data_IF_382869667765
#
_entry.id   IF_382869667765
#
_cell.length_a   1.000
_cell.length_b   1.000
_cell.length_c   1.000
_cell.angle_alpha   90.00
_cell.angle_beta   90.00
_cell.angle_gamma   90.00
#
_symmetry.space_group_name_H-M   'P 1'
#
loop_
_entity.id
_entity.type
_entity.pdbx_description
1 polymer ?
#
# COMPACT_ATOMS: atom_id res chain seq x y z
N UNK A 1 -22.06 -0.01 -12.95
CA UNK A 1 -21.42 -1.03 -12.34
C UNK A 1 -20.13 -0.21 -12.13
N UNK A 2 -19.22 -0.02 -10.98
CA UNK A 2 -18.12 0.38 -10.52
C UNK A 2 -16.69 -0.41 -11.09
N UNK A 3 -15.82 0.75 -11.68
CA UNK A 3 -14.71 0.09 -11.89
C UNK A 3 -13.08 1.44 -11.70
N UNK A 4 -12.34 0.60 -11.88
CA UNK A 4 -10.97 1.24 -11.54
C UNK A 4 -9.85 1.20 -12.40
N UNK A 5 -9.48 2.17 -12.63
CA UNK A 5 -7.96 2.36 -13.76
C UNK A 5 -6.77 1.71 -12.99
N UNK A 6 -6.59 0.58 -12.66
CA UNK A 6 -5.20 0.16 -11.91
C UNK A 6 -3.77 1.28 -12.44
N UNK A 7 -3.31 1.06 -11.47
CA UNK A 7 -2.28 2.41 -11.46
C UNK A 7 -1.27 2.37 -10.13
N UNK A 8 0.08 2.13 -10.64
CA UNK A 8 1.18 1.77 -9.72
C UNK A 8 1.27 0.51 -9.47
N UNK A 9 1.96 0.36 -8.11
CA UNK A 9 2.37 -1.20 -7.26
C UNK A 9 0.93 -1.82 -6.57
N UNK A 10 1.34 -2.94 -6.07
CA UNK A 10 0.73 -3.98 -5.18
C UNK A 10 0.14 -2.78 -4.26
N UNK A 11 0.43 -1.95 -3.18
CA UNK A 11 -0.05 -0.92 -2.35
C UNK A 11 -1.04 0.01 -2.67
N UNK A 12 -0.83 0.79 -3.79
CA UNK A 12 -2.35 1.57 -4.60
C UNK A 12 -3.04 1.13 -5.24
N UNK A 13 -3.22 -0.43 -5.76
CA UNK A 13 -3.98 -1.50 -6.77
C UNK A 13 -5.11 -1.77 -5.34
N UNK A 14 -4.14 -2.18 -4.17
CA UNK A 14 -5.17 -2.17 -3.16
C UNK A 14 -6.29 -1.31 -2.31
N UNK A 15 -5.34 0.07 -2.35
CA UNK A 15 -6.12 1.51 -2.21
C UNK A 15 -7.45 1.50 -3.47
N UNK A 16 -7.18 1.26 -4.73
CA UNK A 16 -8.01 1.40 -5.77
C UNK A 16 -9.00 0.54 -5.71
N UNK A 17 -9.07 -0.63 -5.70
CA UNK A 17 -9.48 -1.81 -5.34
C UNK A 17 -10.97 -1.70 -3.91
N UNK A 18 -10.22 -1.20 -2.67
CA UNK A 18 -11.15 -1.19 -1.67
C UNK A 18 -12.19 0.01 -1.42
N UNK A 19 -11.65 1.24 -2.55
CA UNK A 19 -12.06 2.48 -2.65
C UNK A 19 -13.34 1.60 -3.49
N UNK A 20 -13.10 1.03 -4.86
CA UNK A 20 -14.23 0.64 -5.86
C UNK A 20 -15.55 -0.40 -5.12
N UNK A 21 -14.94 -1.20 -3.94
CA UNK A 21 -15.89 -1.66 -3.29
C UNK A 21 -16.46 -1.63 -2.44
N UNK A 22 -15.98 -0.30 -1.62
CA UNK A 22 -16.82 0.30 -0.75
C UNK A 22 -17.98 1.10 -0.95
N UNK A 23 -17.24 2.09 -2.24
CA UNK A 23 -18.76 2.57 -3.67
C UNK A 23 -19.66 1.89 -4.26
N UNK A 24 -19.16 0.65 -4.54
CA UNK A 24 -20.36 -0.39 -4.89
C UNK A 24 -21.10 -0.85 -3.85
N UNK A 25 -20.49 -1.26 -2.75
CA UNK A 25 -21.35 -1.65 -1.31
C UNK A 25 -22.68 -0.48 -1.32
N UNK A 26 -21.63 0.92 -1.33
CA UNK A 26 -22.90 2.28 -0.89
C UNK A 26 -24.02 2.09 -1.92
N UNK A 27 -23.37 2.31 -3.43
CA UNK A 27 -24.77 2.47 -3.94
C UNK A 27 -25.43 1.39 -4.81
N UNK A 28 -24.83 -0.32 -4.12
CA UNK A 28 -26.07 -1.10 -4.26
C UNK A 28 -25.68 -1.46 -5.37
N UNK A 29 -24.64 -1.47 -6.57
CA UNK A 29 -24.38 -1.58 -7.73
C UNK A 29 -22.98 -2.87 -8.20
N UNK A 30 -22.89 -3.43 -9.22
CA UNK A 30 -22.06 -4.13 -9.51
C UNK A 30 -20.53 -3.43 -9.22
N UNK A 31 -19.61 -3.89 -9.30
CA UNK A 31 -17.98 -3.76 -9.37
C UNK A 31 -17.42 -4.78 -10.31
N UNK A 32 -16.46 -4.36 -11.27
CA UNK A 32 -15.14 -4.75 -11.49
C UNK A 32 -13.69 -4.43 -11.40
N UNK A 33 -12.85 -5.85 -11.57
CA UNK A 33 -11.45 -5.21 -11.85
C UNK A 33 -11.20 -6.17 -13.07
N UNK A 34 -10.12 -5.78 -13.77
CA UNK A 34 -9.26 -6.84 -14.92
C UNK A 34 -8.51 -7.62 -13.60
N UNK A 35 -8.99 -9.18 -14.30
CA UNK A 35 -7.32 -10.14 -13.76
C UNK A 35 -6.62 -10.23 -14.60
N UNK A 36 -6.17 -9.81 -15.89
CA UNK A 36 -5.12 -10.22 -16.68
C UNK A 36 -5.04 -8.94 -17.68
N UNK A 37 -3.98 -8.52 -18.50
CA UNK A 37 -3.47 -8.03 -19.58
C UNK A 37 -4.45 -7.95 -20.77
N UNK A 38 -4.90 -8.95 -21.08
CA UNK A 38 -6.46 -8.94 -21.93
C UNK A 38 -7.82 -8.47 -21.43
N UNK A 39 -8.12 -8.15 -19.98
CA UNK A 39 -9.54 -7.87 -19.98
C UNK A 39 -8.97 -6.51 -19.34
N UNK A 40 -7.48 -5.93 -18.94
CA UNK A 40 -7.24 -4.72 -18.94
C UNK A 40 -7.02 -3.34 -19.90
N UNK A 41 -7.51 -4.30 -21.38
CA UNK A 41 -7.30 -3.77 -22.58
C UNK A 41 -8.75 -3.39 -22.90
N UNK A 42 -10.01 -3.40 -22.33
CA UNK A 42 -11.03 -2.94 -22.00
C UNK A 42 -11.27 -1.26 -21.96
N UNK A 43 -9.93 -0.97 -20.51
CA UNK A 43 -10.13 0.27 -20.54
C UNK A 43 -9.54 1.18 -21.71
N UNK A 44 -8.86 1.29 -22.55
CA UNK A 44 -8.42 1.36 -23.63
C UNK A 44 -9.52 1.76 -24.50
N UNK A 45 -10.79 0.95 -24.96
CA UNK A 45 -11.56 0.66 -25.73
C UNK A 45 -12.58 1.91 -24.92
N UNK A 46 -12.60 1.98 -23.85
CA UNK A 46 -13.45 2.57 -23.09
C UNK A 46 -12.69 4.46 -22.86
N UNK A 47 -11.79 4.58 -23.13
CA UNK A 47 -10.87 5.96 -23.17
C UNK A 47 -11.59 6.10 -24.54
N UNK A 48 -11.12 5.22 -25.91
CA UNK A 48 -11.15 5.72 -27.09
C UNK A 48 -12.78 6.41 -27.20
N UNK A 49 -13.70 5.89 -26.73
CA UNK A 49 -15.08 5.66 -26.82
C UNK A 49 -15.81 7.21 -25.97
N UNK A 50 -14.75 7.55 -24.86
CA UNK A 50 -15.56 8.49 -24.11
C UNK A 50 -14.69 9.73 -24.99
N UNK A 51 -13.87 9.91 -25.19
CA UNK A 51 -12.85 10.93 -26.38
C UNK A 51 -12.12 11.35 -25.35
N UNK A 52 -12.03 10.14 -24.14
CA UNK A 52 -10.41 10.49 -23.01
C UNK A 52 -9.37 10.23 -23.39
N UNK A 53 -8.22 11.04 -23.75
CA UNK A 53 -7.27 10.84 -23.55
C UNK A 53 -6.12 10.19 -22.33
N UNK A 54 -6.23 9.11 -22.24
CA UNK A 54 -5.41 8.51 -20.75
C UNK A 54 -4.28 8.95 -20.82
N UNK A 55 -3.17 8.97 -22.34
CA UNK A 55 -2.37 9.18 -22.20
C UNK A 55 -1.79 10.75 -22.12
N UNK A 56 -2.67 11.21 -21.78
CA UNK A 56 -2.44 12.70 -21.28
C UNK A 56 -2.93 13.23 -19.80
N UNK A 57 -3.03 11.90 -19.05
CA UNK A 57 -2.73 11.68 -17.83
C UNK A 57 -1.45 11.16 -17.59
N UNK A 58 -1.26 11.17 -16.28
CA UNK A 58 0.11 10.76 -15.81
C UNK A 58 0.21 9.34 -15.11
N UNK A 59 -1.02 8.40 -15.91
CA UNK A 59 -2.15 7.21 -15.41
C UNK A 59 -0.83 6.05 -16.15
N UNK A 60 -0.36 6.34 -17.42
CA UNK A 60 0.49 5.17 -17.93
C UNK A 60 -0.43 4.18 -18.68
N UNK A 61 -0.19 3.09 -18.67
CA UNK A 61 -1.07 2.04 -19.64
C UNK A 61 -1.74 1.11 -18.59
N UNK A 62 -2.78 0.91 -18.71
CA UNK A 62 -3.56 0.21 -17.52
C UNK A 62 -2.85 -1.16 -17.19
N UNK A 63 -3.54 -1.43 -16.06
CA UNK A 63 -2.74 -2.72 -15.15
C UNK A 63 -3.82 -3.63 -14.93
N UNK A 64 -3.75 -4.88 -14.50
CA UNK A 64 -4.19 -5.68 -13.81
C UNK A 64 -4.05 -6.28 -12.70
N UNK A 65 -5.22 -6.80 -11.56
CA UNK A 65 -4.87 -7.04 -10.60
C UNK A 65 -3.51 -8.17 -10.49
N UNK A 66 -2.32 -7.62 -9.06
CA UNK A 66 -1.10 -8.08 -9.19
C UNK A 66 -0.69 -8.76 -7.61
N UNK A 67 -2.23 -8.91 -7.32
CA UNK A 67 -2.26 -9.51 -5.76
C UNK A 67 -2.34 -10.95 -5.27
N UNK A 68 -2.72 -11.56 -5.95
CA UNK A 68 -2.61 -12.82 -6.53
C UNK A 68 -2.13 -13.93 -5.83
N UNK A 69 -1.04 -13.57 -5.20
CA UNK A 69 -0.16 -14.62 -4.20
C UNK A 69 -0.09 -14.47 -2.63
N UNK A 70 -0.71 -13.14 -2.66
CA UNK A 70 -1.00 -12.83 -1.69
C UNK A 70 -2.26 -12.75 -0.97
N UNK A 71 -3.82 -12.24 -1.86
CA UNK A 71 -5.47 -12.37 -1.76
C UNK A 71 -5.94 -13.25 -2.51
N UNK A 72 -6.72 -13.91 -1.59
CA UNK A 72 -8.00 -14.38 -2.91
C UNK A 72 -8.92 -13.16 -2.73
N UNK A 73 -9.24 -12.53 -3.42
CA UNK A 73 -10.17 -11.51 -3.78
C UNK A 73 -11.11 -11.88 -4.91
N UNK A 74 -12.49 -11.25 -4.59
CA UNK A 74 -13.61 -11.30 -5.37
C UNK A 74 -13.29 -9.95 -6.83
N UNK A 75 -13.08 -10.65 -8.24
CA UNK A 75 -13.18 -9.74 -9.11
C UNK A 75 -14.23 -9.34 -9.78
N UNK A 76 -15.52 -9.51 -9.16
CA UNK A 76 -16.45 -8.48 -9.52
C UNK A 76 -17.32 -9.26 -10.80
N UNK A 77 -18.38 -8.36 -12.28
CA UNK A 77 -18.62 -8.79 -13.44
C UNK A 77 -18.83 -7.65 -13.88
N UNK A 78 -18.16 -7.68 -14.74
CA UNK A 78 -18.34 -6.57 -15.96
C UNK A 78 -19.28 -6.78 -16.72
N UNK A 79 -20.34 -5.59 -16.94
CA UNK A 79 -21.51 -6.21 -17.13
C UNK A 79 -22.10 -4.97 -18.35
N UNK A 80 -20.54 -4.24 -18.79
CA UNK A 80 -20.36 -3.63 -19.92
C UNK A 80 -20.80 -2.21 -19.91
N UNK A 81 -21.28 -1.45 -18.87
CA UNK A 81 -22.07 -0.26 -18.74
C UNK A 81 -21.28 0.89 -17.94
N UNK A 82 -19.89 1.25 -18.45
CA UNK A 82 -19.11 2.34 -18.02
C UNK A 82 -19.73 3.14 -18.80
N UNK A 83 -20.24 4.54 -18.56
CA UNK A 83 -20.87 5.72 -19.61
C UNK A 83 -19.39 6.47 -19.06
N UNK A 84 -19.04 6.88 -17.79
CA UNK A 84 -17.82 7.94 -17.80
C UNK A 84 -16.81 7.63 -16.82
N UNK A 85 -15.77 8.77 -17.09
CA UNK A 85 -14.63 8.19 -16.50
C UNK A 85 -14.24 9.67 -14.97
N UNK A 86 -13.85 8.96 -14.36
CA UNK A 86 -13.75 9.89 -13.32
C UNK A 86 -12.71 10.21 -12.18
N UNK A 87 -11.69 11.41 -12.72
CA UNK A 87 -10.58 11.80 -11.80
C UNK A 87 -10.33 11.61 -10.57
N UNK A 88 -9.65 12.05 -9.86
CA UNK A 88 -9.37 12.34 -8.68
C UNK A 88 -10.35 13.10 -7.92
N UNK A 89 -11.41 12.46 -7.16
CA UNK A 89 -12.89 13.26 -6.33
C UNK A 89 -12.45 12.49 -5.25
N UNK A 90 -13.23 13.24 -4.32
CA UNK A 90 -13.98 12.73 -2.97
C UNK A 90 -14.85 11.92 -3.61
N UNK A 91 -14.66 10.41 -2.78
CA UNK A 91 -15.61 9.40 -3.71
C UNK A 91 -17.06 9.07 -2.53
N UNK A 92 -17.13 10.01 -1.57
CA UNK A 92 -18.26 10.58 -0.74
C UNK A 92 -19.27 11.16 -1.09
N UNK A 93 -18.98 12.19 -2.38
CA UNK A 93 -19.89 13.05 -2.78
C UNK A 93 -20.39 12.26 -4.26
N UNK A 94 -19.98 10.84 -4.94
CA UNK A 94 -20.50 10.22 -5.61
C UNK A 94 -21.94 9.54 -5.41
N UNK A 95 -22.81 10.05 -6.01
CA UNK A 95 -23.76 9.41 -6.53
C UNK A 95 -24.72 8.86 -7.27
N UNK A 96 -24.06 8.37 -7.96
CA UNK A 96 -24.32 7.29 -9.73
C UNK A 96 -23.28 6.05 -9.44
N UNK A 97 -23.57 5.38 -10.02
CA UNK A 97 -22.85 3.90 -10.94
C UNK A 97 -22.27 4.56 -12.33
N UNK A 98 -21.93 3.45 -13.16
CA UNK A 98 -21.43 3.22 -14.42
C UNK A 98 -20.18 4.23 -14.46
N UNK A 99 -19.36 3.87 -13.74
CA UNK A 99 -17.88 4.82 -13.47
C UNK A 99 -16.76 4.00 -13.85
N UNK A 100 -15.68 4.40 -14.39
CA UNK A 100 -14.67 4.37 -14.20
C UNK A 100 -13.18 5.31 -13.35
N UNK A 101 -13.25 4.93 -12.20
CA UNK A 101 -12.85 5.49 -11.48
C UNK A 101 -10.96 5.91 -11.86
N UNK A 102 -10.32 6.88 -12.02
CA UNK A 102 -8.72 7.44 -11.84
C UNK A 102 -8.09 7.68 -10.83
N UNK A 103 -7.70 7.18 -10.02
CA UNK A 103 -6.90 7.80 -8.86
C UNK A 103 -6.33 6.74 -7.93
N UNK A 104 -5.69 7.43 -7.00
CA UNK A 104 -4.90 6.50 -5.95
C UNK A 104 -5.93 5.90 -5.04
N UNK A 105 -6.74 7.16 -4.46
CA UNK A 105 -7.56 6.63 -3.32
C UNK A 105 -7.49 6.82 -2.03
N UNK A 106 -5.73 6.60 -1.86
CA UNK A 106 -4.65 6.63 -0.59
C UNK A 106 -5.39 7.21 0.98
N UNK A 107 -6.32 6.73 1.11
CA UNK A 107 -7.06 7.43 2.47
C UNK A 107 -7.76 5.99 2.92
N UNK A 108 -7.72 5.59 4.13
CA UNK A 108 -9.10 5.12 5.05
C UNK A 108 -10.50 6.04 5.76
N UNK A 109 -9.89 6.81 4.97
CA UNK A 109 -12.05 7.86 5.56
C UNK A 109 -12.96 7.47 4.00
N UNK A 110 -12.30 6.38 2.97
CA UNK A 110 -12.96 6.03 1.88
C UNK A 110 -14.02 4.69 1.98
N UNK A 111 -13.29 4.26 3.36
CA UNK A 111 -13.95 2.86 3.59
C UNK A 111 -14.30 2.81 5.36
N UNK A 112 -15.72 2.66 5.73
CA UNK A 112 -16.34 2.96 6.89
C UNK A 112 -16.15 1.91 7.71
N UNK A 113 -15.55 0.09 7.28
CA UNK A 113 -15.94 -0.93 7.95
C UNK A 113 -14.38 -1.47 7.60
N UNK A 114 -13.41 -1.59 8.75
CA UNK A 114 -12.35 -2.49 8.35
C UNK A 114 -12.63 -3.94 8.41
N UNK A 115 -14.01 -4.54 8.80
CA UNK A 115 -13.92 -6.13 8.68
C UNK A 115 -14.39 -6.03 7.25
N UNK A 116 -15.20 -5.03 6.60
CA UNK A 116 -15.60 -5.18 5.34
C UNK A 116 -14.08 -5.16 4.59
N UNK A 117 -13.11 -4.15 4.28
CA UNK A 117 -11.88 -4.78 4.11
C UNK A 117 -11.11 -5.63 4.42
N UNK A 118 -10.87 -6.57 5.29
CA UNK A 118 -10.12 -8.15 5.45
C UNK A 118 -11.16 -8.99 4.66
N UNK A 119 -12.42 -8.69 4.87
CA UNK A 119 -13.84 -9.66 3.87
C UNK A 119 -12.98 -9.86 2.50
N UNK A 120 -13.33 -8.59 2.09
CA UNK A 120 -12.77 -8.33 0.52
C UNK A 120 -11.41 -8.86 0.44
N UNK A 121 -10.01 -8.75 0.82
CA UNK A 121 -8.84 -8.26 1.28
C UNK A 121 -8.26 -10.08 2.20
N UNK A 122 -8.69 -11.14 1.70
CA UNK A 122 -8.77 -12.33 2.55
C UNK A 122 -6.91 -12.90 1.61
N UNK A 123 -6.45 -12.97 3.48
CA UNK A 123 -4.89 -13.34 3.14
C UNK A 123 -5.06 -14.77 2.81
N UNK A 124 -4.22 -15.14 1.48
CA UNK A 124 -4.29 -16.63 1.52
C UNK A 124 -3.12 -17.73 2.80
N UNK A 125 -4.20 -19.27 2.63
CA UNK A 125 -3.04 -19.78 3.50
C UNK A 125 -1.58 -19.88 3.37
N UNK A 126 -1.56 -20.09 2.22
CA UNK A 126 -0.40 -20.58 1.79
C UNK A 126 0.85 -19.82 2.43
N UNK A 127 0.89 -18.69 3.12
CA UNK A 127 1.71 -17.55 3.27
C UNK A 127 2.22 -18.02 4.74
N UNK A 128 1.44 -18.80 5.60
CA UNK A 128 1.50 -18.94 6.78
C UNK A 128 2.79 -19.99 6.85
N UNK A 129 2.76 -21.24 5.81
CA UNK A 129 3.62 -21.90 5.86
C UNK A 129 4.54 -21.73 5.53
N UNK A 130 5.11 -21.07 4.35
CA UNK A 130 5.70 -19.98 3.35
C UNK A 130 6.64 -19.26 4.40
N UNK A 131 5.60 -18.46 5.70
CA UNK A 131 6.54 -17.73 6.34
C UNK A 131 7.45 -18.01 7.41
N UNK A 132 6.82 -19.79 7.88
CA UNK A 132 6.69 -20.02 9.54
C UNK A 132 8.82 -20.42 9.65
N UNK A 133 9.80 -20.03 8.68
CA UNK A 133 11.30 -20.87 8.74
C UNK A 133 11.28 -18.98 9.36
N UNK A 134 11.52 -17.90 8.65
CA UNK A 134 11.43 -16.84 8.97
C UNK A 134 11.18 -16.25 10.64
N UNK A 135 9.46 -16.55 10.87
CA UNK A 135 9.22 -16.44 12.26
C UNK A 135 9.82 -17.00 13.04
N UNK A 136 10.15 -18.04 12.98
CA UNK A 136 10.89 -19.06 14.10
C UNK A 136 12.02 -18.63 14.52
N UNK A 137 12.60 -17.66 13.23
CA UNK A 137 14.44 -17.08 13.60
C UNK A 137 14.18 -15.91 13.94
N UNK A 138 12.76 -15.10 13.90
CA UNK A 138 12.84 -13.54 13.93
C UNK A 138 11.46 -13.43 14.48
N UNK A 139 11.45 -14.13 15.75
CA UNK A 139 9.92 -13.59 16.05
C UNK A 139 9.30 -12.55 16.17
N UNK A 140 7.67 -12.32 16.21
CA UNK A 140 7.11 -11.19 16.18
C UNK A 140 6.63 -10.37 16.91
N UNK A 141 6.83 -10.63 17.88
CA UNK A 141 6.91 -10.86 19.25
C UNK A 141 8.15 -10.29 20.03
N UNK A 142 9.21 -10.55 19.53
CA UNK A 142 10.49 -10.00 19.96
C UNK A 142 11.10 -8.93 19.31
N UNK A 143 10.37 -9.02 17.94
CA UNK A 143 11.15 -8.53 16.63
C UNK A 143 10.56 -6.81 16.46
N UNK A 144 11.16 -5.72 16.25
CA UNK A 144 10.86 -4.32 15.36
C UNK A 144 11.39 -5.00 13.71
N UNK A 145 9.83 -5.51 13.15
CA UNK A 145 10.52 -5.28 11.62
C UNK A 145 10.18 -3.60 11.28
N UNK A 146 11.99 -3.37 10.43
CA UNK A 146 12.14 -2.36 9.54
C UNK A 146 11.80 -2.81 8.13
N UNK A 147 10.94 -1.92 7.61
CA UNK A 147 10.68 -2.06 6.32
C UNK A 147 11.67 -0.74 5.57
N UNK A 148 12.31 -1.12 5.26
CA UNK A 148 13.20 -0.44 3.67
C UNK A 148 13.33 -0.46 2.23
N UNK A 149 12.74 0.54 1.79
CA UNK A 149 12.16 1.07 0.84
C UNK A 149 13.76 1.74 -0.03
N UNK A 150 14.20 0.75 -0.87
CA UNK A 150 15.71 1.31 -1.60
C UNK A 150 14.87 1.86 -3.00
N UNK A 151 15.20 0.05 -3.44
CA UNK A 151 14.84 -0.02 -5.24
C UNK A 151 14.92 1.21 -5.91
N UNK A 152 13.63 1.33 -6.83
CA UNK A 152 13.24 2.61 -7.22
C UNK A 152 13.48 4.08 -6.32
N UNK A 153 12.96 4.25 -5.53
CA UNK A 153 12.94 5.24 -4.69
C UNK A 153 14.25 5.98 -4.46
N UNK A 154 15.33 4.92 -4.22
CA UNK A 154 16.80 5.99 -4.09
C UNK A 154 17.21 6.73 -5.61
N UNK A 155 16.52 6.46 -6.75
CA UNK A 155 16.65 7.27 -7.74
C UNK A 155 16.13 8.89 -7.65
N UNK A 156 14.76 8.38 -6.66
CA UNK A 156 14.02 10.04 -6.57
C UNK A 156 13.89 9.99 -5.51
N UNK A 157 14.98 11.43 -5.09
CA UNK A 157 15.18 12.04 -3.94
C UNK A 157 14.39 12.06 -2.71
N UNK A 158 13.63 12.64 -3.50
CA UNK A 158 12.25 13.46 -2.66
C UNK A 158 11.35 12.39 -1.94
N UNK A 159 11.32 10.64 -2.84
CA UNK A 159 10.64 9.53 -2.10
C UNK A 159 11.73 9.02 -0.96
N UNK A 160 13.34 8.98 -1.04
CA UNK A 160 14.14 8.08 -0.22
C UNK A 160 14.10 8.92 0.85
N UNK A 161 14.02 7.84 1.87
CA UNK A 161 14.08 8.77 3.08
C UNK A 161 15.22 8.83 4.05
N UNK A 162 15.52 9.89 4.96
CA UNK A 162 17.20 9.44 4.80
C UNK A 162 17.37 8.66 6.26
N UNK A 163 18.70 8.48 6.60
CA UNK A 163 19.09 7.76 7.65
C UNK A 163 18.57 7.76 9.17
N UNK A 164 18.86 9.17 9.12
CA UNK A 164 17.94 9.69 10.56
C UNK A 164 16.87 9.53 10.63
N UNK A 165 15.66 9.62 9.69
CA UNK A 165 14.54 9.25 9.72
C UNK A 165 14.29 7.39 10.85
N UNK A 166 15.39 6.71 9.97
CA UNK A 166 15.01 5.08 11.03
C UNK A 166 15.95 5.20 12.29
N UNK A 167 16.92 5.86 11.84
CA UNK A 167 17.32 6.45 13.22
C UNK A 167 16.60 6.95 14.68
N UNK A 168 15.92 7.63 14.26
CA UNK A 168 15.09 8.44 15.25
C UNK A 168 13.71 7.07 15.47
N UNK A 169 13.57 6.19 14.50
CA UNK A 169 12.31 5.49 15.10
C UNK A 169 12.89 4.70 15.82
N UNK A 170 14.14 4.24 15.75
CA UNK A 170 14.57 2.74 16.36
C UNK A 170 14.82 3.54 17.48
N UNK A 171 15.64 4.25 17.96
CA UNK A 171 15.52 5.39 19.16
C UNK A 171 14.28 5.11 20.18
N UNK A 172 13.01 5.62 19.46
CA UNK A 172 11.90 5.47 20.06
C UNK A 172 11.16 4.26 20.68
N UNK A 173 11.67 2.96 19.80
CA UNK A 173 11.22 1.59 19.89
C UNK A 173 12.22 1.52 21.07
N UNK A 174 13.17 1.75 21.03
CA UNK A 174 14.16 1.22 22.21
C UNK A 174 13.80 2.08 23.44
N UNK A 175 12.91 3.19 24.16
CA UNK A 175 12.56 3.98 24.76
C UNK A 175 11.03 3.28 25.15
N UNK A 176 10.46 2.28 24.44
CA UNK A 176 9.66 1.33 24.70
C UNK A 176 9.75 0.14 25.46
N UNK A 177 10.92 -0.35 24.73
CA UNK A 177 11.64 -1.94 25.26
C UNK A 177 13.07 -1.44 24.98
N UNK A 178 14.11 -1.36 25.96
CA UNK A 178 15.09 -1.30 25.83
C UNK A 178 15.90 -2.80 25.37
N UNK A 179 15.63 -3.79 25.02
CA UNK A 179 15.83 -4.95 24.82
C UNK A 179 14.98 -5.57 23.40
N UNK A 180 14.42 -4.45 22.76
CA UNK A 180 13.99 -4.64 20.92
C UNK A 180 14.90 -4.81 20.33
N UNK A 181 14.50 -5.81 19.55
CA UNK A 181 15.32 -6.33 18.49
C UNK A 181 14.94 -6.19 17.47
N UNK A 182 15.68 -5.62 16.49
CA UNK A 182 15.48 -5.56 14.95
C UNK A 182 15.48 -6.31 13.39
N UNK A 183 14.87 -6.73 13.01
CA UNK A 183 15.34 -7.22 11.72
C UNK A 183 14.73 -6.81 10.36
N UNK A 184 15.73 -6.10 9.60
CA UNK A 184 15.70 -5.41 8.44
C UNK A 184 14.34 -6.26 6.83
N UNK A 185 13.46 -5.29 6.90
CA UNK A 185 13.22 -6.42 5.31
C UNK A 185 13.16 -5.34 4.18
N UNK A 186 13.48 -5.61 2.84
CA UNK A 186 14.15 -4.23 2.17
C UNK A 186 13.80 -5.17 0.41
N UNK A 187 13.69 -4.40 -0.35
CA UNK A 187 13.87 -4.70 -1.92
C UNK A 187 15.14 -4.95 -2.47
N UNK A 188 16.22 -3.69 -1.90
CA UNK A 188 17.42 -3.45 -1.81
C UNK A 188 18.31 -3.50 -0.80
N UNK A 189 19.38 -4.52 -0.86
CA UNK A 189 19.75 -5.26 0.39
C UNK A 189 21.17 -4.32 0.30
N UNK A 190 21.48 -4.17 -0.66
CA UNK A 190 22.56 -3.07 -0.80
C UNK A 190 22.82 -1.66 -0.13
N UNK A 191 21.56 -1.38 -0.43
CA UNK A 191 21.64 -0.20 0.11
C UNK A 191 21.37 -0.17 1.49
N UNK A 192 20.33 -1.22 1.52
CA UNK A 192 20.18 -1.43 2.96
C UNK A 192 21.24 -1.49 4.17
N UNK A 193 22.13 -2.50 3.80
CA UNK A 193 23.45 -2.97 4.50
C UNK A 193 24.37 -1.22 4.71
N UNK A 194 23.98 -0.39 3.98
CA UNK A 194 24.75 0.76 4.26
C UNK A 194 23.75 1.56 5.73
N UNK A 195 22.32 1.69 5.73
CA UNK A 195 21.79 2.43 6.28
C UNK A 195 21.85 1.15 8.28
N UNK A 196 21.47 0.27 7.53
CA UNK A 196 21.81 -0.67 8.86
C UNK A 196 22.51 -2.11 9.09
N UNK A 197 24.11 -1.65 8.50
CA UNK A 197 25.04 -2.76 9.39
C UNK A 197 25.03 -3.81 10.57
N UNK A 198 24.64 -2.90 11.42
CA UNK A 198 23.88 -3.83 12.61
C UNK A 198 23.06 -4.79 12.46
N UNK A 199 22.00 -4.83 11.92
CA UNK A 199 20.81 -5.98 11.89
C UNK A 199 20.98 -6.83 10.77
N UNK A 200 20.10 -7.69 10.92
CA UNK A 200 19.74 -9.02 9.43
C UNK A 200 19.22 -8.14 8.57
N UNK A 201 19.10 -8.33 7.73
CA UNK A 201 18.79 -7.67 6.17
C UNK A 201 17.92 -8.83 5.50
N UNK A 202 16.81 -8.72 5.17
CA UNK A 202 15.94 -10.00 4.76
C UNK A 202 15.54 -9.12 3.17
N UNK A 203 16.24 -10.29 2.18
CA UNK A 203 15.23 -10.01 0.57
C UNK A 203 14.50 -11.25 0.37
N UNK A 204 13.31 -11.16 0.82
CA UNK A 204 12.11 -12.25 0.40
C UNK A 204 11.24 -12.18 -0.42
N UNK A 205 10.47 -12.57 -1.19
CA UNK A 205 9.33 -12.65 -2.19
C UNK A 205 8.21 -11.49 -1.63
N UNK A 206 8.05 -10.33 -2.28
CA UNK A 206 6.82 -9.61 -1.47
C UNK A 206 5.94 -10.09 -1.29
N UNK A 207 5.09 -11.57 -1.75
CA UNK A 207 4.39 -11.87 -0.51
C UNK A 207 4.76 -12.50 0.71
N UNK A 208 6.18 -12.44 1.18
CA UNK A 208 6.28 -12.67 2.30
C UNK A 208 6.63 -11.59 3.08
N UNK A 209 7.15 -10.75 2.16
CA UNK A 209 7.73 -9.37 3.17
C UNK A 209 6.24 -8.55 3.58
N UNK A 210 4.97 -9.15 2.86
CA UNK A 210 3.92 -8.29 3.49
C UNK A 210 3.13 -8.80 4.62
N UNK A 211 3.51 -10.53 4.68
CA UNK A 211 2.52 -11.27 5.60
C UNK A 211 3.77 -11.15 7.00
N UNK A 212 4.81 -11.00 7.13
CA UNK A 212 5.83 -10.46 7.73
C UNK A 212 5.40 -9.21 8.45
N UNK A 213 5.03 -8.20 7.78
CA UNK A 213 4.69 -6.79 8.18
C UNK A 213 2.95 -7.10 8.58
N UNK A 214 2.62 -7.50 8.35
CA UNK A 214 1.00 -8.20 8.58
C UNK A 214 0.45 -9.01 10.01
N UNK A 215 1.90 -9.33 10.55
CA UNK A 215 1.64 -10.21 11.26
C UNK A 215 2.80 -9.52 12.98
N UNK A 216 3.24 -8.51 12.44
CA UNK A 216 4.51 -7.56 13.44
C UNK A 216 4.00 -7.22 14.52
N UNK A 217 4.31 -7.45 15.78
CA UNK A 217 3.83 -6.73 16.86
C UNK A 217 4.34 -4.95 16.45
N UNK A 218 5.77 -5.18 16.51
CA UNK A 218 6.52 -3.35 15.87
C UNK A 218 6.67 -3.54 14.49
N UNK A 219 6.57 -2.51 14.36
CA UNK A 219 7.10 -2.31 13.03
C UNK A 219 7.65 -0.67 12.33
N UNK A 220 8.58 -0.33 11.62
CA UNK A 220 9.05 1.05 11.44
C UNK A 220 8.30 1.12 10.02
N UNK A 221 7.97 1.49 9.25
CA UNK A 221 7.74 1.52 7.74
C UNK A 221 7.40 2.80 7.28
N UNK A 222 8.43 3.14 5.68
CA UNK A 222 8.40 3.99 4.66
C UNK A 222 7.91 4.38 4.35
N UNK A 223 7.61 5.58 3.21
CA UNK A 223 6.51 6.34 2.75
C UNK A 223 6.12 5.19 1.56
N UNK A 224 5.38 3.94 2.02
CA UNK A 224 5.24 2.94 0.92
C UNK A 224 3.67 2.67 1.33
N UNK A 225 2.75 2.82 0.37
CA UNK A 225 1.07 1.83 0.54
C UNK A 225 1.49 0.51 0.54
N UNK A 226 2.82 0.23 0.43
CA UNK A 226 2.36 -1.75 0.48
C UNK A 226 2.44 -2.21 1.63
N UNK A 227 3.80 -1.27 2.55
CA UNK A 227 3.62 -1.63 3.98
C UNK A 227 2.27 -0.50 4.87
N UNK A 228 2.00 0.34 4.56
CA UNK A 228 0.93 0.48 5.07
C UNK A 228 -0.43 -0.36 5.10
N UNK A 229 -0.28 -0.59 4.15
CA UNK A 229 -1.27 -1.84 4.34
C UNK A 229 -1.33 -3.14 4.90
N UNK A 230 -0.51 -3.22 4.74
CA UNK A 230 0.14 -4.63 6.03
C UNK A 230 0.01 -4.22 6.73
N UNK A 231 0.45 -2.79 7.49
CA UNK A 231 0.47 -2.97 8.63
C UNK A 231 -1.22 -2.07 9.18
N UNK A 232 -1.62 -2.11 8.42
CA UNK A 232 -2.86 -1.65 8.52
C UNK A 232 -3.95 -2.52 8.44
N UNK A 233 -4.15 -3.74 7.78
CA UNK A 233 -4.61 -4.93 7.86
C UNK A 233 -4.18 -5.36 9.12
N UNK A 234 -3.32 -5.37 9.91
CA UNK A 234 -3.06 -6.21 11.09
C UNK A 234 -3.50 -6.30 12.49
N UNK A 235 -4.21 -6.92 13.14
CA UNK A 235 -5.18 -6.95 13.99
C UNK A 235 -3.89 -7.07 15.84
N UNK A 236 -2.90 -7.56 15.33
CA UNK A 236 -2.10 -8.16 16.53
C UNK A 236 -0.99 -6.93 17.07
N UNK A 237 -0.83 -5.64 16.06
CA UNK A 237 0.21 -5.01 16.66
C UNK A 237 0.01 -3.98 17.22
N UNK A 238 0.78 -3.64 17.88
CA UNK A 238 0.93 -3.09 19.20
C UNK A 238 1.58 -1.25 19.11
N UNK A 239 2.83 -1.52 18.21
CA UNK A 239 3.22 -0.07 17.31
C UNK A 239 3.44 -0.18 16.14
N UNK A 240 3.03 0.56 15.01
CA UNK A 240 3.44 0.99 13.96
C UNK A 240 4.24 2.44 13.69
N UNK A 241 5.32 2.55 13.58
CA UNK A 241 5.78 4.23 13.23
C UNK A 241 5.97 4.34 11.96
N UNK A 242 5.47 5.67 11.34
CA UNK A 242 5.43 5.82 10.08
C UNK A 242 5.76 7.45 10.09
N UNK A 243 6.60 7.83 8.47
CA UNK A 243 7.08 9.40 8.15
C UNK A 243 5.14 10.06 8.06
N UNK A 244 5.66 11.13 8.99
CA UNK A 244 4.87 12.65 9.17
C UNK A 244 4.48 12.79 7.92
N UNK A 245 5.62 12.80 6.67
CA UNK A 245 5.55 13.10 5.35
C UNK A 245 5.49 12.29 4.52
N UNK A 246 5.02 12.21 2.95
CA UNK A 246 5.57 11.31 2.33
C UNK A 246 6.98 11.57 1.10
N UNK A 247 6.73 12.23 0.87
CA UNK A 247 7.53 13.16 -0.04
C UNK A 247 8.15 14.85 0.56
N UNK A 248 9.43 14.82 0.13
CA UNK A 248 10.29 15.97 0.97
C UNK A 248 10.23 16.43 -0.78
N UNK A 249 10.04 17.57 -1.01
CA UNK A 249 11.40 18.93 -2.05
C UNK A 249 12.08 19.73 -1.34
N UNK A 250 12.91 19.68 -2.43
CA UNK A 250 14.28 20.51 -1.96
C UNK A 250 14.26 22.02 -1.57
N UNK A 251 13.17 22.57 -2.19
CA UNK A 251 12.74 23.88 -1.60
C UNK A 251 11.94 24.07 -0.21
N UNK A 252 11.97 22.41 0.11
CA UNK A 252 11.71 22.56 1.56
C UNK A 252 9.90 22.17 1.94
N UNK A 253 9.31 22.51 0.50
CA UNK A 253 7.88 21.84 0.78
C UNK A 253 7.71 20.62 0.58
N UNK A 254 6.28 19.84 0.82
CA UNK A 254 6.23 18.59 1.55
C UNK A 254 4.68 17.83 1.43
N UNK A 255 4.50 17.10 0.57
CA UNK A 255 3.70 16.51 0.22
C UNK A 255 3.09 15.42 0.70
N UNK A 256 2.11 14.92 1.13
CA UNK A 256 1.18 13.64 1.72
C UNK A 256 0.19 13.47 0.96
N UNK A 257 -0.64 12.24 0.09
CA UNK A 257 -1.40 12.33 -0.43
C UNK A 257 -2.60 12.34 0.85
N UNK A 258 -3.71 13.40 0.40
CA UNK A 258 -4.89 13.34 0.92
C UNK A 258 -4.92 12.20 2.02
N UNK A 259 -5.16 13.02 3.49
CA UNK A 259 -5.79 11.79 4.22
C UNK A 259 -4.80 10.46 4.61
N UNK A 260 -3.84 10.36 3.91
CA UNK A 260 -3.16 9.22 4.00
C UNK A 260 -2.82 8.38 5.69
N UNK A 261 -3.08 9.84 6.45
CA UNK A 261 -2.63 9.35 7.58
C UNK A 261 -3.95 8.92 8.49
N UNK A 262 -3.45 7.77 9.45
CA UNK A 262 -4.43 6.75 9.86
C UNK A 262 -4.26 6.74 11.28
N UNK A 263 -5.21 7.13 12.48
CA UNK A 263 -5.40 7.06 13.42
C UNK A 263 -5.10 5.60 14.14
N UNK A 264 -4.37 4.20 13.09
CA UNK A 264 -3.47 3.26 13.63
C UNK A 264 -2.19 3.30 14.05
N UNK A 265 -1.57 4.51 13.38
CA UNK A 265 -0.13 4.64 13.22
C UNK A 265 0.24 5.92 13.68
N UNK A 266 1.74 5.73 14.63
CA UNK A 266 2.52 6.97 15.37
C UNK A 266 3.20 7.64 14.13
N UNK A 267 3.04 8.62 13.74
CA UNK A 267 3.84 9.52 13.20
C UNK A 267 4.99 10.72 13.56
N UNK A 268 6.34 10.14 12.94
CA UNK A 268 7.64 10.74 13.55
C UNK A 268 7.90 12.06 12.47
N UNK A 269 8.51 12.98 12.56
CA UNK A 269 8.75 13.80 11.62
C UNK A 269 9.85 13.61 10.60
N UNK A 270 10.80 13.48 9.83
CA UNK A 270 11.82 13.31 8.97
C UNK A 270 12.91 14.59 9.20
N UNK A 271 13.80 14.30 9.98
CA UNK A 271 14.88 15.20 10.09
C UNK A 271 15.67 15.07 9.00
N UNK A 272 15.87 16.39 8.29
CA UNK A 272 16.85 16.36 7.21
C UNK A 272 18.13 17.21 7.80
N UNK A 273 19.51 16.59 7.48
CA UNK A 273 20.51 17.57 8.11
C UNK A 273 21.47 17.36 6.78
#
# INVERSE_FOLDING_TARGET
MISTYFNGRLGNQIFQYVAIRNLSKRLNCNFWIPKNAEESSYYSDISKKLSIYLEETSLGNPHHWIGDKIFDIDFGYNDGLIDSIVGEVDLIDINRDNLLLCGFYQSDIYYKSREDVKKWLKIKDSLIESSNNIIKKYPIDEYCYIHFRGGDYKEIEKWFLPKTYYIDCIEHMLKININMKFVVITDDPEEASIFFSEYDILKNSTEIDFFLLLNSNYTIIPNSSFSWWACWLNDYKILTIAPDKWFNYNDGSSFSPKDIKTDRFKYLEKRYK
#
